data_IF_479946700605
#
_entry.id   IF_479946700605
#
_cell.length_a   1.000
_cell.length_b   1.000
_cell.length_c   1.000
_cell.angle_alpha   90.00
_cell.angle_beta   90.00
_cell.angle_gamma   90.00
#
_symmetry.space_group_name_H-M   'P 1'
#
loop_
_entity.id
_entity.type
_entity.pdbx_description
1 polymer ?
#
# COMPACT_ATOMS: atom_id res chain seq x y z
N UNK A 1 34.97 -78.75 28.80
CA UNK A 1 34.51 -77.71 27.60
C UNK A 1 33.53 -77.00 27.94
N UNK A 2 33.07 -75.66 28.00
CA UNK A 2 31.51 -75.55 27.82
C UNK A 2 31.65 -74.09 26.77
N UNK A 3 30.73 -74.33 25.79
CA UNK A 3 30.77 -73.35 24.44
C UNK A 3 29.72 -72.33 24.81
N UNK A 4 30.38 -71.20 25.15
CA UNK A 4 29.39 -69.69 25.42
C UNK A 4 29.39 -69.19 23.89
N UNK A 5 27.85 -69.13 24.06
CA UNK A 5 26.98 -68.49 22.66
C UNK A 5 26.78 -67.71 23.19
N UNK A 6 27.44 -66.31 22.47
CA UNK A 6 27.60 -65.09 22.24
C UNK A 6 26.05 -64.69 21.48
N UNK A 7 24.72 -63.99 21.79
CA UNK A 7 24.00 -63.40 21.02
C UNK A 7 24.30 -62.66 20.59
N UNK A 8 24.51 -61.43 19.31
CA UNK A 8 24.54 -60.23 18.66
C UNK A 8 23.07 -60.02 18.93
N UNK A 9 22.84 -58.99 19.51
CA UNK A 9 21.72 -58.36 19.16
C UNK A 9 22.10 -57.17 18.46
N UNK A 10 21.27 -57.03 17.42
CA UNK A 10 21.31 -55.76 16.04
C UNK A 10 20.18 -55.35 16.78
N UNK A 11 20.62 -53.34 17.15
CA UNK A 11 19.36 -52.70 17.40
C UNK A 11 19.35 -51.87 16.10
N UNK A 12 18.17 -52.00 15.30
CA UNK A 12 17.27 -51.64 14.43
C UNK A 12 17.48 -49.95 14.96
N UNK A 13 18.03 -49.23 14.95
CA UNK A 13 17.46 -47.69 14.97
C UNK A 13 16.84 -47.13 13.65
N UNK A 14 15.54 -47.32 13.71
CA UNK A 14 14.59 -46.89 12.55
C UNK A 14 14.75 -45.41 12.46
N UNK A 15 15.31 -44.64 11.20
CA UNK A 15 15.10 -43.27 11.32
C UNK A 15 13.94 -42.42 10.65
N UNK A 16 13.04 -42.06 11.95
CA UNK A 16 11.74 -41.56 11.44
C UNK A 16 12.32 -40.06 10.34
N UNK A 17 12.20 -40.48 8.95
CA UNK A 17 12.43 -39.18 8.89
C UNK A 17 10.73 -38.18 8.52
N UNK A 18 10.84 -37.13 9.58
CA UNK A 18 9.45 -36.31 9.56
C UNK A 18 9.84 -35.56 8.38
N UNK A 19 8.96 -35.95 7.24
CA UNK A 19 8.89 -34.93 6.20
C UNK A 19 8.68 -33.71 6.57
N UNK A 20 8.36 -32.58 6.57
CA UNK A 20 7.78 -31.27 7.15
C UNK A 20 7.14 -31.42 5.20
N UNK A 21 5.72 -31.17 6.16
CA UNK A 21 5.14 -30.23 4.80
C UNK A 21 5.18 -29.17 4.20
N UNK A 22 6.09 -29.11 3.18
CA UNK A 22 6.55 -27.78 2.56
C UNK A 22 5.22 -26.90 2.89
N UNK A 23 5.64 -25.80 3.31
CA UNK A 23 4.90 -24.24 3.46
C UNK A 23 4.59 -23.94 2.03
N UNK A 24 3.84 -22.85 1.54
CA UNK A 24 3.88 -22.27 0.37
C UNK A 24 5.10 -21.47 0.28
N UNK A 25 5.71 -21.21 1.30
CA UNK A 25 6.75 -20.63 1.59
C UNK A 25 7.85 -21.05 1.06
N UNK A 26 8.03 -22.05 1.32
CA UNK A 26 9.60 -22.62 0.84
C UNK A 26 9.37 -22.70 -0.96
N UNK A 27 8.42 -22.61 -1.17
CA UNK A 27 8.65 -21.92 -2.93
C UNK A 27 9.70 -21.17 -3.18
N UNK A 28 9.36 -19.70 -2.05
CA UNK A 28 10.39 -18.50 -1.99
C UNK A 28 11.39 -18.12 -0.84
N UNK A 29 12.52 -18.76 -1.04
CA UNK A 29 13.20 -18.74 0.27
C UNK A 29 13.77 -17.44 0.15
N UNK A 30 13.85 -16.43 -0.66
CA UNK A 30 13.92 -15.14 -0.76
C UNK A 30 12.99 -14.41 -0.17
N UNK A 31 12.81 -13.40 0.47
CA UNK A 31 11.42 -12.37 0.52
C UNK A 31 10.69 -12.03 -0.23
N UNK A 32 9.19 -11.90 -0.45
CA UNK A 32 8.36 -11.17 -1.55
C UNK A 32 9.02 -9.89 -1.63
N UNK A 33 9.11 -9.17 -0.64
CA UNK A 33 9.39 -7.51 -0.32
C UNK A 33 9.90 -7.08 -1.22
N UNK A 34 9.82 -6.22 -2.10
CA UNK A 34 10.84 -5.35 -2.70
C UNK A 34 12.34 -5.04 -2.61
N UNK A 35 11.47 -4.03 -0.89
CA UNK A 35 12.59 -3.65 0.02
C UNK A 35 11.97 -3.97 1.47
N UNK A 36 12.69 -4.05 2.31
CA UNK A 36 13.29 -4.57 3.50
C UNK A 36 12.30 -3.38 4.92
N UNK A 37 11.55 -3.57 5.52
CA UNK A 37 10.95 -2.30 6.15
C UNK A 37 12.58 -1.34 6.47
N UNK A 38 12.38 0.09 6.64
CA UNK A 38 13.23 1.19 6.71
C UNK A 38 12.64 1.57 8.27
N UNK A 39 12.77 1.83 9.34
CA UNK A 39 12.04 2.71 10.33
C UNK A 39 12.65 4.13 9.87
N UNK A 40 11.05 4.62 9.79
CA UNK A 40 10.61 6.08 10.28
C UNK A 40 10.51 6.58 11.01
N UNK A 41 10.74 6.08 12.33
CA UNK A 41 10.38 7.25 13.41
C UNK A 41 10.72 5.62 14.35
N UNK A 42 10.67 6.05 15.97
CA UNK A 42 10.59 5.25 16.86
C UNK A 42 9.63 4.14 16.67
N UNK A 43 8.38 4.37 16.40
CA UNK A 43 7.70 3.55 16.42
C UNK A 43 6.98 3.16 15.00
N UNK A 44 7.54 3.90 13.95
CA UNK A 44 7.14 3.76 12.54
C UNK A 44 7.80 2.97 11.69
N UNK A 45 7.67 2.04 10.96
CA UNK A 45 8.45 1.76 9.77
C UNK A 45 7.47 1.69 8.78
N UNK A 46 8.00 1.11 7.54
CA UNK A 46 7.77 1.38 5.67
C UNK A 46 8.64 0.27 5.01
N UNK A 47 8.05 -0.89 4.53
CA UNK A 47 8.72 -1.33 3.01
C UNK A 47 8.07 -0.65 2.24
N UNK A 48 9.44 -0.19 1.40
CA UNK A 48 9.31 0.97 0.05
C UNK A 48 8.94 -0.21 -0.94
N UNK A 49 7.73 -0.07 -1.70
CA UNK A 49 7.46 -0.85 -2.45
C UNK A 49 8.24 -0.06 -4.01
N UNK A 50 8.22 -1.04 -5.24
CA UNK A 50 9.22 -0.05 -6.25
C UNK A 50 8.02 0.59 -6.93
N UNK A 51 8.86 1.81 -7.19
CA UNK A 51 7.96 2.56 -8.24
C UNK A 51 7.12 2.46 -9.33
N UNK A 52 7.31 1.42 -9.86
CA UNK A 52 7.37 1.10 -11.12
C UNK A 52 5.98 0.28 -11.40
N UNK A 53 4.97 -0.11 -12.26
CA UNK A 53 3.67 -0.78 -12.20
C UNK A 53 3.78 -2.43 -11.41
N UNK A 54 2.68 -3.60 -11.30
CA UNK A 54 2.93 -4.47 -11.14
C UNK A 54 3.80 -5.43 -11.85
N UNK A 55 4.99 -5.63 -11.82
CA UNK A 55 5.61 -6.72 -12.83
C UNK A 55 5.42 -7.73 -11.73
N UNK A 56 6.03 -9.50 -12.65
CA UNK A 56 6.73 -10.46 -11.71
C UNK A 56 7.32 -10.67 -10.69
N UNK A 57 8.56 -9.85 -11.00
CA UNK A 57 9.58 -9.36 -9.97
C UNK A 57 9.40 -8.35 -8.78
N UNK A 58 8.47 -7.63 -8.98
CA UNK A 58 8.37 -6.84 -7.89
C UNK A 58 7.42 -8.13 -6.74
N UNK A 59 6.54 -9.03 -7.28
CA UNK A 59 5.91 -9.60 -6.91
C UNK A 59 4.19 -8.81 -6.41
N UNK A 60 4.08 -7.90 -6.80
CA UNK A 60 3.03 -7.06 -7.02
C UNK A 60 3.51 -5.88 -5.92
N UNK A 61 4.44 -5.86 -5.11
CA UNK A 61 5.03 -4.69 -3.70
C UNK A 61 5.30 -3.38 -4.92
N UNK A 62 4.60 -2.55 -5.04
CA UNK A 62 4.85 -1.43 -5.67
C UNK A 62 4.22 -0.10 -4.91
N UNK A 63 3.51 -0.25 -3.89
CA UNK A 63 3.27 0.74 -2.35
C UNK A 63 4.04 0.69 -1.66
N UNK A 64 3.71 1.38 -0.52
CA UNK A 64 4.28 1.39 0.87
C UNK A 64 3.49 0.34 1.76
N UNK A 65 4.17 -0.79 2.10
CA UNK A 65 3.68 -1.01 3.38
C UNK A 65 4.06 -0.86 4.77
N UNK A 66 3.25 -0.32 5.72
CA UNK A 66 3.60 0.59 6.58
C UNK A 66 3.25 -0.57 7.79
N UNK A 67 3.99 -0.31 9.07
CA UNK A 67 3.07 -0.83 10.09
C UNK A 67 3.79 0.17 11.40
N UNK A 68 2.80 -0.09 12.49
CA UNK A 68 2.97 0.77 13.61
C UNK A 68 3.60 -0.12 15.14
N UNK A 69 4.16 0.13 15.58
CA UNK A 69 4.57 -0.89 16.82
C UNK A 69 4.50 -0.37 18.20
N UNK A 70 3.33 -0.19 18.80
CA UNK A 70 3.21 0.21 20.03
C UNK A 70 3.60 -0.91 21.17
N UNK A 71 3.36 -0.78 22.54
CA UNK A 71 3.75 -1.13 23.42
C UNK A 71 2.87 -2.46 23.60
N UNK A 72 1.94 -2.71 22.71
CA UNK A 72 0.87 -3.96 23.64
C UNK A 72 0.36 -4.60 22.31
N UNK A 73 0.50 -3.99 20.88
CA UNK A 73 0.21 -4.22 19.81
C UNK A 73 1.12 -3.62 18.13
N UNK A 74 0.85 -4.58 16.95
CA UNK A 74 1.43 -4.14 16.21
C UNK A 74 0.02 -3.43 14.99
N UNK A 75 -0.54 -2.30 14.39
CA UNK A 75 -1.13 -1.88 13.32
C UNK A 75 -0.17 -2.06 11.88
N UNK A 76 -0.90 -2.80 10.94
CA UNK A 76 -0.36 -2.81 9.68
C UNK A 76 -1.23 -2.59 9.08
N UNK A 77 -0.79 -0.96 7.82
CA UNK A 77 -0.97 -0.08 7.09
C UNK A 77 -1.21 -0.71 5.66
N UNK A 78 -2.10 -1.01 4.81
CA UNK A 78 -2.44 -1.63 3.52
C UNK A 78 -1.84 -3.04 3.74
N UNK A 79 -3.08 -4.07 3.29
CA UNK A 79 -2.71 -5.53 3.51
C UNK A 79 -2.18 -6.17 2.32
N UNK A 80 -1.65 -5.35 1.79
CA UNK A 80 -0.99 -5.69 0.79
C UNK A 80 -1.12 -6.01 -0.49
N UNK A 81 -0.63 -6.42 -1.96
CA UNK A 81 -1.46 -7.16 -3.23
C UNK A 81 -1.66 -8.15 -3.00
N UNK A 82 -0.83 -9.16 -2.31
CA UNK A 82 -1.55 -10.67 -2.26
C UNK A 82 -1.03 -11.33 -0.90
N UNK A 83 -1.85 -12.53 -1.05
CA UNK A 83 -1.28 -12.96 0.50
C UNK A 83 0.18 -13.55 0.84
N UNK A 84 0.87 -13.78 -0.56
CA UNK A 84 2.23 -14.45 0.45
C UNK A 84 3.19 -13.18 0.55
N UNK A 85 2.65 -11.77 -0.68
CA UNK A 85 3.44 -10.95 0.12
C UNK A 85 3.10 -10.23 1.67
N UNK A 86 1.36 -10.32 2.09
CA UNK A 86 1.38 -9.57 3.30
C UNK A 86 2.08 -10.97 4.47
N UNK A 87 2.25 -12.19 4.01
CA UNK A 87 3.12 -12.74 4.97
C UNK A 87 4.67 -12.72 4.96
N UNK A 88 5.39 -12.27 3.92
CA UNK A 88 6.50 -11.83 3.82
C UNK A 88 6.89 -10.47 4.77
N UNK A 89 5.39 -9.72 4.48
CA UNK A 89 5.92 -8.56 5.54
C UNK A 89 5.45 -8.96 7.08
N UNK A 90 4.75 -9.94 7.07
CA UNK A 90 4.65 -10.47 8.65
C UNK A 90 6.29 -11.35 9.37
N UNK A 91 6.81 -12.06 7.95
CA UNK A 91 7.81 -12.06 8.72
C UNK A 91 8.82 -11.06 9.23
N UNK A 92 9.01 -10.00 8.40
CA UNK A 92 9.88 -9.33 8.93
C UNK A 92 9.49 -8.20 10.23
N UNK A 93 7.94 -8.14 10.14
CA UNK A 93 7.31 -7.70 11.81
C UNK A 93 7.73 -8.80 12.65
N UNK A 94 7.91 -9.83 12.70
CA UNK A 94 8.15 -11.03 13.89
C UNK A 94 9.91 -11.22 13.98
N UNK A 95 10.72 -10.28 13.11
CA UNK A 95 11.67 -9.71 13.50
C UNK A 95 12.23 -9.06 14.45
N UNK A 96 11.36 -8.30 14.24
CA UNK A 96 11.60 -6.79 14.69
C UNK A 96 10.73 -6.68 16.65
N UNK A 97 9.87 -7.42 16.86
CA UNK A 97 8.86 -7.83 18.12
C UNK A 97 7.55 -8.96 18.01
N UNK A 98 7.97 -9.43 19.43
CA UNK A 98 6.68 -10.39 19.84
C UNK A 98 5.45 -10.51 19.58
N UNK A 99 5.28 -8.64 19.44
CA UNK A 99 3.81 -8.53 19.83
C UNK A 99 2.57 -8.71 18.36
N UNK A 100 1.71 -9.43 18.71
CA UNK A 100 0.79 -9.39 17.95
C UNK A 100 0.41 -8.40 16.73
N UNK A 101 -0.30 -8.70 15.77
CA UNK A 101 -0.82 -7.87 14.83
C UNK A 101 -2.45 -7.73 14.84
N UNK A 102 -2.72 -6.88 16.01
CA UNK A 102 -4.21 -6.73 16.15
C UNK A 102 -4.86 -6.04 14.90
N UNK A 103 -4.47 -5.15 13.83
CA UNK A 103 -5.07 -4.16 13.08
C UNK A 103 -4.76 -4.68 11.60
N UNK A 104 -5.27 -4.36 11.03
CA UNK A 104 -4.90 -3.92 9.70
C UNK A 104 -5.79 -2.42 9.31
N UNK A 105 -5.47 -1.60 8.39
CA UNK A 105 -5.93 -0.62 8.10
C UNK A 105 -5.45 -0.36 6.55
N UNK A 106 -6.81 -0.57 5.59
CA UNK A 106 -6.67 -0.42 4.29
C UNK A 106 -6.77 1.27 4.28
N UNK A 107 -5.90 1.91 3.55
CA UNK A 107 -6.01 3.43 3.28
C UNK A 107 -6.62 3.61 2.35
N UNK A 108 -7.20 2.69 1.23
CA UNK A 108 -7.81 3.03 -0.08
C UNK A 108 -8.32 1.45 -0.17
N UNK A 109 -9.08 1.19 -1.55
CA UNK A 109 -9.85 0.17 -1.77
C UNK A 109 -9.24 -0.74 -2.70
N UNK A 110 -7.95 -0.13 -3.12
CA UNK A 110 -7.50 -0.43 -4.13
C UNK A 110 -6.59 -1.91 -3.80
N UNK A 111 -6.35 -2.64 -4.84
CA UNK A 111 -5.43 -4.04 -4.76
C UNK A 111 -4.36 -4.47 -3.96
N UNK A 112 -3.40 -2.80 -4.35
CA UNK A 112 -1.93 -3.01 -3.67
C UNK A 112 -2.32 -2.82 -1.56
N UNK A 113 -3.64 -2.27 -1.70
CA UNK A 113 -3.51 -2.21 0.13
C UNK A 113 -4.64 -3.20 0.44
N UNK A 114 -5.77 -3.39 -0.63
CA UNK A 114 -6.58 -5.15 0.15
C UNK A 114 -6.50 -6.66 -0.19
N UNK A 115 -5.57 -6.97 -1.23
CA UNK A 115 -5.26 -8.10 -2.29
C UNK A 115 -4.55 -9.34 -1.03
N UNK A 116 -3.97 -8.64 0.06
CA UNK A 116 -3.72 -9.42 1.14
C UNK A 116 -4.68 -9.65 2.74
N UNK A 117 -5.85 -9.21 2.47
CA UNK A 117 -6.47 -8.92 3.70
C UNK A 117 -6.71 -10.24 4.64
N UNK A 118 -6.92 -10.86 3.37
CA UNK A 118 -7.09 -12.49 4.22
C UNK A 118 -6.33 -13.46 4.75
N UNK A 119 -4.46 -13.17 4.31
CA UNK A 119 -3.65 -13.61 5.39
C UNK A 119 -4.00 -12.74 6.83
N UNK A 120 -4.34 -11.59 6.98
CA UNK A 120 -4.28 -11.03 8.31
C UNK A 120 -5.35 -11.14 9.22
N UNK A 121 -6.01 -11.23 8.46
CA UNK A 121 -7.36 -12.07 9.18
C UNK A 121 -7.03 -13.47 9.96
N UNK A 122 -6.55 -14.54 8.97
CA UNK A 122 -5.88 -15.49 9.23
C UNK A 122 -5.07 -15.59 10.44
N UNK A 123 -4.63 -14.21 10.99
CA UNK A 123 -3.39 -14.05 11.93
C UNK A 123 -4.28 -13.66 13.20
N UNK A 124 -5.47 -13.37 12.98
CA UNK A 124 -6.80 -12.21 14.14
C UNK A 124 -6.46 -11.30 14.03
N UNK A 125 -5.87 -10.33 13.09
CA UNK A 125 -6.42 -8.80 13.35
C UNK A 125 -7.65 -8.80 12.39
N UNK A 126 -8.16 -7.72 13.20
CA UNK A 126 -9.52 -6.59 13.28
C UNK A 126 -8.82 -5.77 11.45
N UNK A 127 -9.74 -5.81 10.47
CA UNK A 127 -9.67 -5.40 9.30
C UNK A 127 -10.50 -4.23 9.43
N UNK A 128 -9.85 -3.22 9.07
CA UNK A 128 -10.51 -1.38 9.05
C UNK A 128 -10.25 -0.79 7.47
N UNK A 129 -11.76 -0.01 6.90
CA UNK A 129 -10.84 0.70 6.29
C UNK A 129 -12.18 1.94 6.25
N UNK A 130 -11.95 2.85 5.66
CA UNK A 130 -13.15 3.79 5.18
C UNK A 130 -13.91 2.96 4.35
N UNK A 131 -15.64 3.42 4.65
CA UNK A 131 -16.80 2.90 4.42
C UNK A 131 -17.24 2.87 3.00
N UNK A 132 -15.93 3.89 2.34
CA UNK A 132 -16.03 4.33 0.78
C UNK A 132 -14.67 3.44 -0.28
N UNK A 133 -13.53 3.26 0.54
CA UNK A 133 -13.01 2.17 0.71
C UNK A 133 -13.44 0.37 0.55
N UNK A 134 -14.19 0.30 1.59
CA UNK A 134 -14.75 -0.93 1.40
C UNK A 134 -16.15 -1.07 0.64
N UNK A 135 -16.77 -0.10 0.12
CA UNK A 135 -17.39 -0.64 -1.13
C UNK A 135 -16.48 -0.61 -2.23
N UNK A 136 -15.53 0.32 -2.56
CA UNK A 136 -14.82 0.11 -3.70
C UNK A 136 -14.41 -1.63 -3.28
N UNK A 137 -13.13 -1.72 -2.27
CA UNK A 137 -13.05 -3.47 -2.06
C UNK A 137 -14.41 -4.38 -2.59
N UNK A 138 -15.15 -4.48 -2.37
CA UNK A 138 -16.62 -5.18 -2.76
C UNK A 138 -16.66 -5.20 -4.03
N UNK A 139 -16.85 -4.02 -4.99
CA UNK A 139 -16.75 -3.87 -6.16
C UNK A 139 -15.89 -4.21 -7.21
N UNK A 140 -14.75 -3.86 -7.13
CA UNK A 140 -13.42 -3.79 -7.29
C UNK A 140 -12.39 -4.53 -7.38
N UNK A 141 -11.97 -5.41 -6.33
CA UNK A 141 -11.24 -6.00 -5.74
C UNK A 141 -10.97 -7.58 -6.42
N UNK A 142 -12.13 -8.05 -6.95
CA UNK A 142 -12.42 -9.46 -7.55
C UNK A 142 -11.32 -9.45 -8.78
N UNK A 143 -11.74 -8.16 -9.51
CA UNK A 143 -11.13 -7.82 -10.96
C UNK A 143 -9.86 -7.27 -10.93
N UNK A 144 -9.00 -6.58 -9.49
CA UNK A 144 -8.27 -6.40 -9.85
C UNK A 144 -7.23 -7.65 -9.13
N UNK A 145 -7.52 -8.31 -8.26
CA UNK A 145 -6.62 -9.90 -8.60
C UNK A 145 -6.62 -10.26 -9.38
N UNK A 146 -7.82 -10.81 -10.48
CA UNK A 146 -7.91 -10.93 -11.72
C UNK A 146 -6.48 -10.64 -12.26
N UNK A 147 -6.50 -9.42 -12.77
CA UNK A 147 -5.73 -8.91 -13.55
C UNK A 147 -4.36 -8.78 -12.94
N UNK A 148 -4.02 -9.06 -11.35
CA UNK A 148 -2.55 -9.12 -10.99
C UNK A 148 -1.96 -10.61 -11.01
N UNK A 149 -3.32 -11.46 -11.11
CA UNK A 149 -2.50 -12.99 -11.62
C UNK A 149 -1.70 -13.15 -12.55
N UNK A 150 -2.56 -12.39 -13.42
CA UNK A 150 -1.99 -12.68 -15.15
C UNK A 150 -0.58 -12.03 -15.37
N UNK A 151 0.17 -10.90 -14.09
CA UNK A 151 1.47 -10.47 -13.83
C UNK A 151 2.02 -11.16 -13.02
N UNK A 152 1.64 -11.62 -11.66
CA UNK A 152 2.52 -11.89 -10.54
C UNK A 152 2.32 -13.95 -10.72
N UNK A 153 1.52 -13.93 -11.13
CA UNK A 153 1.47 -15.73 -11.52
C UNK A 153 1.08 -16.46 -10.20
N UNK A 154 1.67 -17.42 -10.09
CA UNK A 154 1.81 -17.99 -9.13
C UNK A 154 2.19 -17.79 -7.65
N UNK A 155 2.60 -16.43 -7.44
CA UNK A 155 2.73 -15.60 -6.30
C UNK A 155 1.60 -14.90 -5.78
N UNK A 156 -0.03 -14.90 -6.50
CA UNK A 156 -1.34 -14.61 -6.19
C UNK A 156 -2.19 -15.61 -5.22
N UNK A 157 -1.27 -16.99 -5.38
CA UNK A 157 -1.40 -18.21 -4.10
C UNK A 157 -2.19 -18.19 -2.69
N UNK A 158 -3.15 -18.15 -2.42
CA UNK A 158 -3.82 -18.19 -1.51
C UNK A 158 -4.60 -16.72 -1.18
N UNK A 159 -4.63 -15.78 -2.04
CA UNK A 159 -5.00 -14.56 -2.26
C UNK A 159 -6.40 -15.03 -2.32
N UNK A 160 -7.54 -14.26 -1.42
CA UNK A 160 -9.05 -14.36 -1.70
C UNK A 160 -9.53 -13.10 -0.93
N UNK A 161 -10.77 -13.15 -1.53
CA UNK A 161 -11.49 -11.62 -0.88
C UNK A 161 -12.61 -11.74 0.39
N UNK A 162 -12.31 -10.97 1.65
CA UNK A 162 -12.94 -11.08 2.51
C UNK A 162 -13.60 -9.80 2.89
N UNK A 163 -14.41 -10.47 3.86
CA UNK A 163 -15.71 -8.78 4.37
C UNK A 163 -14.20 -7.93 5.21
N UNK A 164 -14.50 -6.62 5.37
CA UNK A 164 -13.84 -5.75 5.99
C UNK A 164 -14.52 -6.06 7.64
N UNK A 165 -13.96 -5.67 8.80
CA UNK A 165 -14.89 -6.42 9.69
C UNK A 165 -14.93 -4.76 10.83
N UNK A 166 -14.68 -3.53 10.25
CA UNK A 166 -15.12 -2.47 10.76
C UNK A 166 -15.21 -1.64 9.76
N UNK A 167 -15.88 -0.27 9.51
CA UNK A 167 -15.67 1.20 8.76
C UNK A 167 -15.80 2.34 9.75
N UNK A 168 -15.40 3.05 9.06
CA UNK A 168 -15.65 4.12 9.64
C UNK A 168 -15.93 5.39 8.61
N UNK A 169 -16.37 6.87 8.88
CA UNK A 169 -16.88 7.82 8.15
C UNK A 169 -15.85 9.02 8.19
N UNK A 170 -15.18 9.43 9.01
CA UNK A 170 -14.59 10.75 9.51
C UNK A 170 -13.37 10.45 10.21
N UNK A 171 -13.21 10.05 11.23
CA UNK A 171 -12.40 9.37 12.17
C UNK A 171 -12.27 8.10 12.79
N UNK A 172 -11.07 7.85 13.19
CA UNK A 172 -11.07 6.50 14.32
C UNK A 172 -9.95 6.84 15.04
N UNK A 173 -9.48 6.97 16.15
CA UNK A 173 -8.44 6.24 16.60
C UNK A 173 -8.69 4.32 17.45
N UNK A 174 -6.66 4.25 17.24
CA UNK A 174 -6.52 2.81 17.96
C UNK A 174 -5.06 3.60 18.55
N UNK A 175 -5.43 2.80 19.96
CA UNK A 175 -4.28 2.95 20.95
C UNK A 175 -3.83 1.36 20.77
N UNK A 176 -2.59 1.51 20.64
CA UNK A 176 -1.50 0.42 20.39
C UNK A 176 -0.34 0.06 22.02
N UNK A 177 -1.28 0.70 22.93
CA UNK A 177 -0.11 0.68 24.31
C UNK A 177 0.27 2.02 24.23
N UNK A 178 0.15 3.10 23.76
CA UNK A 178 1.02 4.72 24.45
C UNK A 178 1.22 4.82 22.94
N UNK A 179 1.02 4.39 21.90
CA UNK A 179 1.09 5.26 20.69
C UNK A 179 -0.16 5.08 20.37
N UNK A 180 -0.82 6.24 19.99
CA UNK A 180 -2.18 6.09 19.08
C UNK A 180 -2.09 6.22 17.39
N UNK A 181 -2.93 5.76 16.92
CA UNK A 181 -3.17 6.03 15.90
C UNK A 181 -4.55 6.49 14.92
N UNK A 182 -4.31 7.74 14.92
CA UNK A 182 -5.41 8.63 14.01
C UNK A 182 -5.48 8.13 12.67
N UNK A 183 -6.69 7.80 12.79
CA UNK A 183 -6.93 7.41 10.50
C UNK A 183 -8.28 8.42 10.77
N UNK A 184 -7.53 9.06 9.42
CA UNK A 184 -8.43 10.30 9.37
C UNK A 184 -8.75 10.56 7.69
N UNK A 185 -10.00 10.30 7.21
CA UNK A 185 -10.24 10.70 6.45
C UNK A 185 -10.38 12.30 5.80
N UNK A 186 -9.65 12.70 5.18
CA UNK A 186 -9.60 14.02 5.01
C UNK A 186 -10.31 14.98 3.76
N UNK A 187 -10.40 13.65 3.07
CA UNK A 187 -12.06 13.80 2.00
C UNK A 187 -11.23 13.58 0.98
N UNK A 188 -11.93 13.77 -0.40
CA UNK A 188 -11.69 12.79 -1.46
C UNK A 188 -10.15 13.40 -2.31
N UNK A 189 -9.41 12.48 -3.00
CA UNK A 189 -8.23 12.50 -3.45
C UNK A 189 -8.00 11.81 -4.32
N UNK A 190 -6.76 10.64 -4.27
CA UNK A 190 -7.02 9.55 -5.26
C UNK A 190 -7.80 8.88 -5.32
N UNK A 191 -8.76 8.57 -4.34
CA UNK A 191 -9.99 7.74 -4.55
C UNK A 191 -10.97 8.36 -3.41
N UNK A 192 -12.33 8.04 -3.43
CA UNK A 192 -13.04 8.92 -2.45
C UNK A 192 -13.06 8.28 -1.07
N UNK A 193 -12.36 7.55 -0.63
CA UNK A 193 -12.04 6.29 0.38
C UNK A 193 -10.53 6.61 0.56
N UNK A 194 -9.80 7.27 0.56
CA UNK A 194 -8.33 7.28 0.69
C UNK A 194 -8.22 8.13 2.31
N UNK A 195 -7.37 7.67 3.22
CA UNK A 195 -7.53 7.89 4.28
C UNK A 195 -5.78 7.88 4.71
N UNK A 196 -5.75 9.06 5.26
CA UNK A 196 -4.08 9.30 5.83
C UNK A 196 -3.97 8.85 7.33
N UNK A 197 -2.98 8.27 8.09
CA UNK A 197 -2.68 7.90 9.64
C UNK A 197 -1.80 8.60 9.96
N UNK A 198 -2.24 9.20 11.22
CA UNK A 198 -1.17 10.25 11.77
C UNK A 198 -0.98 9.39 12.88
N UNK A 199 0.32 9.84 13.57
CA UNK A 199 0.83 9.20 14.85
C UNK A 199 1.24 10.64 15.47
N UNK A 200 0.57 10.83 16.69
CA UNK A 200 0.97 12.55 16.91
C UNK A 200 2.07 12.64 17.94
N UNK A 201 2.40 10.97 18.35
CA UNK A 201 3.38 11.06 19.55
C UNK A 201 5.26 11.15 18.53
N UNK A 202 5.04 10.82 17.59
CA UNK A 202 6.07 10.66 16.47
C UNK A 202 5.63 11.86 15.48
N UNK A 203 5.03 12.60 15.11
CA UNK A 203 4.56 13.24 14.60
C UNK A 203 5.18 12.88 12.62
N UNK A 204 4.26 11.78 12.34
CA UNK A 204 4.72 11.01 11.41
C UNK A 204 3.38 10.77 10.91
N UNK A 205 2.89 11.33 9.44
CA UNK A 205 1.54 11.02 8.37
C UNK A 205 2.47 9.62 7.43
N UNK A 206 1.33 8.73 7.67
CA UNK A 206 1.51 7.83 6.96
C UNK A 206 0.21 8.41 5.92
N UNK A 207 0.83 9.00 4.24
CA UNK A 207 -0.19 9.63 4.00
C UNK A 207 -0.67 8.68 3.00
N UNK A 208 -0.49 7.50 2.48
CA UNK A 208 -1.52 6.62 1.80
C UNK A 208 -1.07 7.76 0.10
N UNK A 209 -2.20 7.30 -0.40
CA UNK A 209 -2.36 7.67 -1.83
C UNK A 209 -2.67 9.15 -2.29
N UNK A 210 -3.15 9.79 -1.17
CA UNK A 210 -3.08 11.65 -0.92
C UNK A 210 -2.00 11.97 -1.23
N UNK A 211 -1.01 11.35 -0.92
CA UNK A 211 0.66 11.99 -1.36
C UNK A 211 1.47 11.38 -1.98
N UNK A 212 2.38 11.91 -3.03
CA UNK A 212 3.23 11.19 -4.11
C UNK A 212 4.28 11.78 -4.33
N UNK A 213 5.99 11.16 -4.73
CA UNK A 213 6.92 11.85 -5.03
C UNK A 213 7.63 10.60 -5.78
N UNK A 214 8.86 10.84 -6.35
CA UNK A 214 9.79 9.61 -6.83
C UNK A 214 9.03 9.24 -8.25
N UNK A 215 7.42 8.82 -7.75
CA UNK A 215 6.62 8.25 -9.17
C UNK A 215 5.80 9.06 -9.21
N UNK A 216 5.28 9.31 -10.35
CA UNK A 216 4.04 10.38 -11.06
C UNK A 216 2.94 9.60 -10.70
N UNK A 217 2.05 10.43 -10.05
CA UNK A 217 0.66 9.81 -9.53
C UNK A 217 -0.62 9.98 -10.78
N UNK A 218 -1.00 8.99 -10.50
CA UNK A 218 -2.25 8.60 -11.53
C UNK A 218 -3.33 9.33 -11.26
N UNK A 219 -3.77 9.96 -12.83
CA UNK A 219 -5.07 10.38 -12.16
C UNK A 219 -6.45 9.18 -13.26
N UNK A 220 -7.58 8.47 -12.49
CA UNK A 220 -8.02 7.88 -12.58
C UNK A 220 -9.42 8.75 -13.03
N UNK A 221 -10.40 7.61 -14.02
CA UNK A 221 -11.46 8.39 -14.27
C UNK A 221 -12.56 8.82 -13.17
N UNK A 222 -12.36 8.21 -12.24
CA UNK A 222 -13.26 9.12 -10.32
C UNK A 222 -12.40 9.78 -9.98
N UNK A 223 -11.03 10.16 -10.13
CA UNK A 223 -10.60 10.84 -9.11
C UNK A 223 -10.89 12.38 -9.63
N UNK A 224 -11.50 13.01 -8.64
CA UNK A 224 -11.69 14.59 -8.99
C UNK A 224 -9.98 14.88 -8.76
N UNK A 225 -9.82 15.61 -9.63
CA UNK A 225 -8.33 17.19 -9.23
C UNK A 225 -8.72 18.02 -8.52
N UNK A 226 -9.61 18.23 -8.71
CA UNK A 226 -10.33 20.13 -8.12
C UNK A 226 -10.39 19.64 -6.35
N UNK A 227 -11.35 18.38 -5.98
CA UNK A 227 -11.54 17.73 -4.71
C UNK A 227 -10.48 17.49 -3.95
N UNK A 228 -9.51 17.04 -5.06
CA UNK A 228 -7.84 16.23 -4.69
C UNK A 228 -7.28 17.92 -3.92
N UNK A 229 -7.15 18.65 -4.80
CA UNK A 229 -6.79 20.05 -4.06
C UNK A 229 -7.15 21.04 -2.98
N UNK A 230 -8.79 20.76 -3.46
CA UNK A 230 -9.66 21.12 -2.03
C UNK A 230 -8.97 20.53 -0.87
N UNK A 231 -8.95 18.70 -0.56
CA UNK A 231 -8.80 18.07 0.52
C UNK A 231 -7.23 18.35 0.82
N UNK A 232 -6.19 18.66 -0.29
CA UNK A 232 -5.30 19.36 0.00
C UNK A 232 -4.63 20.39 0.97
N UNK A 233 -5.22 21.24 0.19
CA UNK A 233 -4.70 22.90 0.82
C UNK A 233 -6.05 22.94 2.30
N UNK A 234 -6.87 22.39 2.54
CA UNK A 234 -7.96 22.42 3.71
C UNK A 234 -7.28 21.51 4.94
N UNK A 235 -7.19 19.96 4.58
CA UNK A 235 -7.37 19.38 5.18
C UNK A 235 -5.42 18.72 5.59
N UNK A 236 -5.22 18.21 4.33
CA UNK A 236 -3.76 17.25 4.14
C UNK A 236 -3.06 18.37 5.09
N UNK A 237 -2.32 19.56 4.26
CA UNK A 237 -1.76 20.41 4.44
C UNK A 237 -1.18 20.94 5.82
N UNK A 238 -2.15 21.44 6.44
CA UNK A 238 -2.78 21.49 7.97
C UNK A 238 -1.84 20.83 8.90
N UNK A 239 -1.97 19.14 8.36
CA UNK A 239 -1.75 18.45 9.29
C UNK A 239 -0.46 17.98 9.02
N UNK A 240 0.07 17.62 7.80
CA UNK A 240 1.17 17.37 7.29
C UNK A 240 2.61 17.99 7.39
N UNK A 241 2.53 19.65 7.27
CA UNK A 241 3.47 20.94 7.04
C UNK A 241 4.53 20.51 7.64
N UNK A 242 4.48 19.90 8.58
CA UNK A 242 5.91 19.68 9.81
C UNK A 242 5.76 18.31 9.78
N UNK A 243 5.09 17.56 9.88
CA UNK A 243 5.87 15.85 9.89
C UNK A 243 6.85 15.35 8.89
N UNK A 244 7.33 14.27 9.48
CA UNK A 244 7.58 13.23 8.13
C UNK A 244 6.60 12.49 7.71
N UNK A 245 7.07 12.44 6.06
CA UNK A 245 5.61 11.72 5.35
C UNK A 245 6.04 10.64 5.07
N UNK A 246 4.88 9.33 5.11
CA UNK A 246 5.22 8.17 4.43
C UNK A 246 4.19 8.43 3.43
N UNK A 247 4.50 8.80 1.63
CA UNK A 247 3.84 8.56 1.07
C UNK A 247 2.96 6.96 0.54
N UNK A 248 1.96 7.07 -0.71
CA UNK A 248 1.67 6.29 -1.16
C UNK A 248 2.62 5.14 -1.66
N UNK A 249 3.39 6.12 -2.48
CA UNK A 249 4.21 5.33 -3.55
C UNK A 249 5.64 6.58 -2.84
N UNK A 250 7.04 5.70 -2.79
CA UNK A 250 8.36 6.58 -3.11
C UNK A 250 8.82 6.60 -1.29
N UNK A 251 9.94 7.06 -1.10
CA UNK A 251 10.79 6.83 0.05
C UNK A 251 9.72 7.87 1.07
N UNK A 252 10.08 7.73 2.24
CA UNK A 252 9.53 8.33 3.37
C UNK A 252 10.21 9.93 3.21
N UNK A 253 9.77 10.42 3.20
CA UNK A 253 10.02 12.17 2.85
C UNK A 253 9.50 13.35 3.88
N UNK A 254 9.38 14.69 3.13
CA UNK A 254 8.95 15.96 3.38
C UNK A 254 7.68 16.30 3.16
N UNK A 255 7.07 17.06 3.79
CA UNK A 255 5.71 17.77 3.39
C UNK A 255 6.34 18.78 1.52
N UNK A 256 7.52 19.26 1.95
CA UNK A 256 7.90 20.02 0.88
C UNK A 256 8.08 19.18 -0.68
N UNK A 257 8.50 18.08 -0.68
CA UNK A 257 8.73 17.39 -1.47
C UNK A 257 7.32 16.60 -2.05
N UNK A 258 6.48 15.99 -1.17
CA UNK A 258 5.14 15.87 -1.59
C UNK A 258 4.17 16.52 -1.79
N UNK A 259 4.65 17.98 -1.44
CA UNK A 259 4.02 19.13 -1.80
C UNK A 259 4.13 19.67 -3.35
N UNK A 260 5.29 19.42 -3.84
CA UNK A 260 6.06 19.52 -5.26
C UNK A 260 5.34 18.68 -6.32
N UNK A 261 5.65 17.45 -5.88
CA UNK A 261 5.23 16.51 -6.75
C UNK A 261 3.65 15.91 -7.04
N UNK A 262 2.94 16.39 -5.46
CA UNK A 262 1.69 16.11 -5.08
C UNK A 262 0.50 17.23 -6.13
N UNK A 263 0.45 18.04 -5.07
CA UNK A 263 -0.09 19.54 -5.18
C UNK A 263 0.28 20.46 -6.73
N UNK A 264 1.46 20.47 -6.67
CA UNK A 264 2.58 20.96 -7.43
C UNK A 264 2.36 20.56 -9.43
N UNK A 265 2.02 19.11 -9.42
CA UNK A 265 1.76 18.53 -10.13
C UNK A 265 0.21 18.64 -11.16
N UNK A 266 -0.85 18.07 -10.00
CA UNK A 266 -2.21 18.71 -10.47
C UNK A 266 -2.52 20.22 -10.24
N UNK A 267 -1.86 21.11 -9.83
CA UNK A 267 -2.01 22.45 -10.73
C UNK A 267 -1.40 22.53 -11.36
N UNK A 268 -0.12 22.65 -12.27
CA UNK A 268 0.24 22.60 -13.43
C UNK A 268 -0.50 21.71 -14.11
N UNK A 269 -0.83 20.44 -13.96
CA UNK A 269 -1.94 19.78 -15.18
C UNK A 269 -3.48 20.77 -15.36
N UNK A 270 -4.06 21.28 -14.04
CA UNK A 270 -5.20 21.49 -14.67
C UNK A 270 -4.75 22.99 -15.08
N UNK A 271 -3.50 23.99 -15.27
CA UNK A 271 -3.24 25.13 -15.50
C UNK A 271 -3.19 24.67 -17.12
N UNK A 272 -2.40 23.77 -17.76
CA UNK A 272 -2.30 23.67 -19.02
C UNK A 272 -3.59 22.85 -19.67
N UNK A 273 -4.33 22.65 -19.33
CA UNK A 273 -5.87 22.03 -19.35
C UNK A 273 -6.61 23.16 -19.82
N UNK A 274 -6.84 23.82 -19.02
CA UNK A 274 -7.49 25.36 -18.74
C UNK A 274 -6.89 25.85 -20.21
N UNK A 275 -5.99 25.86 -20.30
CA UNK A 275 -5.46 27.10 -21.75
C UNK A 275 -5.60 26.20 -22.51
N UNK A 276 -5.37 25.20 -23.03
CA UNK A 276 -5.60 24.29 -23.97
C UNK A 276 -7.57 24.37 -24.10
N UNK A 277 -8.23 24.05 -23.13
CA UNK A 277 -9.96 23.88 -23.33
C UNK A 277 -10.26 25.66 -23.67
N UNK A 278 -9.63 27.06 -23.31
CA UNK A 278 -9.58 28.25 -23.80
C UNK A 278 -9.50 28.54 -25.34
N UNK A 279 -8.10 28.18 -25.65
CA UNK A 279 -7.30 27.72 -26.62
C UNK A 279 -8.95 27.30 -28.02
N UNK A 280 -9.58 26.24 -27.23
CA UNK A 280 -10.25 25.55 -28.30
C UNK A 280 -9.97 24.07 -28.59
N UNK A 281 -8.60 24.25 -28.11
CA UNK A 281 -7.92 22.24 -27.86
C UNK A 281 -9.11 21.37 -27.85
N UNK A 282 -8.50 20.24 -28.21
CA UNK A 282 -9.15 18.59 -27.98
C UNK A 282 -8.62 18.00 -26.82
N UNK A 283 -9.51 16.84 -26.85
CA UNK A 283 -8.94 16.01 -26.00
C UNK A 283 -7.65 14.76 -26.71
N UNK A 284 -7.45 15.04 -27.59
CA UNK A 284 -6.60 14.39 -29.08
C UNK A 284 -4.80 15.58 -28.47
N UNK A 285 -5.21 16.90 -28.18
CA UNK A 285 -4.39 18.12 -28.14
C UNK A 285 -3.92 17.66 -26.19
N UNK A 286 -4.52 17.18 -25.35
CA UNK A 286 -4.24 16.97 -24.38
C UNK A 286 -3.55 16.06 -23.71
N UNK A 287 -3.47 15.29 -24.50
CA UNK A 287 -2.40 13.78 -24.78
C UNK A 287 -1.36 14.22 -25.00
N UNK A 288 -1.24 15.54 -25.63
CA UNK A 288 0.19 16.18 -25.97
C UNK A 288 0.63 17.03 -25.33
N UNK A 289 -0.08 17.41 -24.30
CA UNK A 289 0.76 18.93 -23.21
C UNK A 289 1.91 18.44 -22.39
N UNK A 290 2.76 19.42 -22.75
CA UNK A 290 4.36 19.03 -22.53
C UNK A 290 4.43 19.64 -21.10
N UNK A 291 5.26 18.38 -20.19
CA UNK A 291 5.18 17.66 -18.89
C UNK A 291 6.30 17.36 -18.81
N UNK A 292 7.53 18.12 -19.66
CA UNK A 292 8.73 17.82 -19.61
C UNK A 292 9.37 17.79 -17.79
N UNK A 293 8.63 19.09 -17.15
CA UNK A 293 9.70 18.85 -15.88
C UNK A 293 9.12 17.75 -15.00
N UNK A 294 7.80 17.18 -15.19
CA UNK A 294 7.83 16.08 -13.88
C UNK A 294 8.35 14.38 -14.92
N UNK A 295 8.96 14.68 -16.15
CA UNK A 295 8.85 13.66 -16.85
C UNK A 295 10.18 12.80 -16.10
N UNK A 296 10.87 13.47 -15.25
CA UNK A 296 12.06 12.48 -13.96
C UNK A 296 11.59 11.10 -13.35
N UNK A 297 10.03 11.35 -13.10
CA UNK A 297 9.66 10.72 -11.77
C UNK A 297 9.31 9.43 -13.09
N UNK A 298 9.47 8.11 -11.88
CA UNK A 298 9.36 6.82 -12.45
C UNK A 298 7.85 6.92 -13.17
N UNK A 299 7.46 5.91 -13.95
CA UNK A 299 5.68 5.85 -14.63
C UNK A 299 5.51 6.72 -15.31
N UNK A 300 6.42 8.18 -15.36
CA UNK A 300 5.72 9.60 -16.68
C UNK A 300 5.68 9.12 -17.63
N UNK A 301 6.35 8.56 -18.51
CA UNK A 301 6.40 7.91 -19.97
C UNK A 301 4.80 6.91 -20.07
N UNK A 302 4.73 6.35 -18.88
CA UNK A 302 3.16 5.72 -19.41
C UNK A 302 1.96 6.51 -18.62
N UNK A 303 2.22 7.76 -17.92
CA UNK A 303 0.83 8.45 -17.16
C UNK A 303 0.84 9.77 -18.05
N UNK A 304 1.58 10.61 -18.14
CA UNK A 304 1.64 11.92 -18.35
C UNK A 304 0.34 12.58 -19.48
N UNK A 305 0.54 11.55 -20.62
CA UNK A 305 -0.78 11.50 -21.77
C UNK A 305 -2.16 11.28 -21.27
N UNK A 306 -2.30 9.92 -20.16
CA UNK A 306 -3.39 9.62 -19.52
C UNK A 306 -3.78 10.75 -18.73
N UNK A 307 -2.88 11.10 -17.12
CA UNK A 307 -3.30 12.07 -16.96
C UNK A 307 -3.57 13.40 -17.04
N UNK A 308 -3.23 13.87 -18.37
CA UNK A 308 -4.17 14.78 -18.92
C UNK A 308 -5.12 14.98 -19.37
N UNK A 309 -5.04 13.92 -20.50
CA UNK A 309 -6.54 13.69 -21.13
C UNK A 309 -7.67 13.11 -19.95
N UNK A 310 -7.15 12.72 -18.71
CA UNK A 310 -8.71 12.53 -17.31
C UNK A 310 -9.04 13.78 -16.91
N UNK A 311 -7.86 14.58 -16.47
CA UNK A 311 -8.27 16.34 -16.47
C UNK A 311 -8.85 16.60 -17.69
N UNK A 312 -8.81 16.87 -18.78
CA UNK A 312 -9.38 17.60 -19.86
C UNK A 312 -10.72 16.83 -19.69
N UNK A 313 -11.09 15.88 -19.59
CA UNK A 313 -12.47 15.05 -19.95
C UNK A 313 -13.20 15.57 -18.65
N UNK A 314 -12.75 15.90 -17.31
CA UNK A 314 -13.36 16.18 -16.18
C UNK A 314 -13.16 17.79 -16.43
N UNK A 315 -12.52 18.85 -16.61
CA UNK A 315 -12.55 20.14 -16.66
C UNK A 315 -13.70 20.43 -17.65
N UNK A 316 -14.03 19.72 -18.79
CA UNK A 316 -14.78 20.02 -19.96
C UNK A 316 -16.45 20.21 -19.51
N UNK A 317 -16.76 20.01 -18.34
CA UNK A 317 -18.07 19.69 -17.52
C UNK A 317 -18.08 20.57 -16.76
N UNK A 318 -16.63 20.97 -16.11
CA UNK A 318 -16.67 22.22 -14.95
C UNK A 318 -17.16 23.55 -15.29
#
# INVERSE_FOLDING_TARGET
MRILNVLLAASIIASTTVSWAQTPDDKYPESLLYDKPVQVSDSVWSAIGQLKFYTYENAGHNNNLSFVIGNEAVMVVNGSSTYLLAKALHDEIKRLTDLPVKYLVDENGQTHAAGGNNYWKEQGATIIAHVDAAHEIEEKLANGLLRLEDIVKERIEGSEIIDIDKTFDEQMEIDLGGITAQLLHLGPAHSKGDISIFIPEENVVIAGDIAFHERMLPVFPESNTADWLETWETAFKPLAQNAIIVPGHGAPTTFTEVDTYTRGYLEFLREQVANLLDEGGTLADAYLIDQRDYMHLETADELAGKNAGRVFEAMEWE
#
